data_IF_986558822160
#
_entry.id   IF_986558822160
#
_cell.length_a   1.000
_cell.length_b   1.000
_cell.length_c   1.000
_cell.angle_alpha   90.00
_cell.angle_beta   90.00
_cell.angle_gamma   90.00
#
_symmetry.space_group_name_H-M   'P 1'
#
loop_
_entity.id
_entity.type
_entity.pdbx_description
1 polymer ?
#
# COMPACT_ATOMS: atom_id res chain seq x y z
N UNK A 1 -15.43 31.20 7.66
CA UNK A 1 -14.92 31.13 8.78
C UNK A 1 -13.60 31.30 8.90
N UNK A 2 -13.37 32.69 9.03
CA UNK A 2 -12.21 32.86 9.44
C UNK A 2 -11.43 33.23 10.56
N UNK A 3 -10.33 33.46 11.12
CA UNK A 3 -9.38 33.89 12.48
C UNK A 3 -8.23 32.69 12.64
N UNK A 4 -8.20 31.49 12.67
CA UNK A 4 -7.18 30.50 12.45
C UNK A 4 -6.43 29.38 11.79
N UNK A 5 -5.28 30.06 12.02
CA UNK A 5 -4.01 28.93 11.04
C UNK A 5 -3.30 28.30 11.62
N UNK A 6 -3.37 26.81 11.21
CA UNK A 6 -2.20 26.18 11.88
C UNK A 6 -1.02 25.95 11.87
N UNK A 7 -0.47 26.02 12.80
CA UNK A 7 1.51 26.25 12.24
C UNK A 7 2.18 25.24 12.74
N UNK A 8 1.68 24.47 13.94
CA UNK A 8 2.70 23.43 14.32
C UNK A 8 1.66 22.14 14.47
N UNK A 9 2.42 20.97 14.59
CA UNK A 9 1.84 20.03 14.90
C UNK A 9 2.97 19.08 15.62
N UNK A 10 2.62 18.69 16.99
CA UNK A 10 3.95 18.27 17.55
C UNK A 10 3.27 16.46 18.01
N UNK A 11 3.29 14.96 17.63
CA UNK A 11 2.79 14.39 18.06
C UNK A 11 3.87 13.72 19.61
N UNK A 12 3.18 13.45 20.74
CA UNK A 12 3.70 13.02 21.71
C UNK A 12 5.19 11.83 21.46
N UNK A 13 6.00 11.19 21.86
CA UNK A 13 6.60 10.24 21.65
C UNK A 13 5.86 9.30 22.89
N UNK A 14 6.09 8.15 22.78
CA UNK A 14 5.77 6.70 23.05
C UNK A 14 6.25 5.92 22.79
N UNK A 15 6.50 4.85 24.30
CA UNK A 15 7.42 3.45 24.20
C UNK A 15 6.97 2.61 22.94
N UNK A 16 7.97 1.75 22.33
CA UNK A 16 7.69 0.56 21.77
C UNK A 16 6.45 -0.41 22.29
N UNK A 17 5.51 -1.03 21.55
CA UNK A 17 4.41 -1.40 22.39
C UNK A 17 4.52 -2.84 22.17
N UNK A 18 6.01 -3.43 21.86
CA UNK A 18 6.47 -5.06 22.15
C UNK A 18 6.96 -4.91 23.36
N UNK A 19 6.89 -6.11 24.32
CA UNK A 19 7.75 -6.35 25.36
C UNK A 19 8.46 -7.34 24.54
N UNK A 20 10.01 -7.80 25.49
CA UNK A 20 10.35 -8.89 24.85
C UNK A 20 11.83 -8.29 23.77
N UNK A 21 11.44 -7.09 22.60
CA UNK A 21 11.93 -7.09 21.59
C UNK A 21 13.49 -7.48 21.37
N UNK A 22 14.17 -7.96 20.86
CA UNK A 22 15.87 -8.61 20.43
C UNK A 22 16.71 -7.21 20.49
N UNK A 23 17.82 -7.29 20.57
CA UNK A 23 18.75 -6.15 20.46
C UNK A 23 18.81 -5.95 19.64
N UNK A 24 19.07 -4.75 18.87
CA UNK A 24 19.37 -4.57 17.43
C UNK A 24 18.13 -4.84 16.35
N UNK A 25 16.97 -4.38 17.28
CA UNK A 25 15.63 -4.14 16.27
C UNK A 25 15.57 -3.10 15.66
N UNK A 26 14.92 -2.81 14.43
CA UNK A 26 15.12 -2.11 13.51
C UNK A 26 13.87 -1.01 13.75
N UNK A 27 14.11 0.26 14.31
CA UNK A 27 12.80 1.11 14.24
C UNK A 27 12.44 1.94 13.10
N UNK A 28 11.49 1.64 12.69
CA UNK A 28 11.24 2.67 10.92
C UNK A 28 10.07 3.54 11.64
N UNK A 29 9.84 4.82 12.08
CA UNK A 29 9.08 5.72 12.43
C UNK A 29 8.49 6.12 10.99
N UNK A 30 7.49 6.16 10.66
CA UNK A 30 6.38 5.76 9.05
C UNK A 30 5.67 7.35 9.72
N UNK A 31 5.53 8.55 8.83
CA UNK A 31 5.27 10.03 8.82
C UNK A 31 4.55 10.06 7.85
N UNK A 32 3.80 11.49 7.80
CA UNK A 32 2.64 11.55 6.11
C UNK A 32 4.20 12.24 5.08
N UNK A 33 4.99 12.72 5.33
CA UNK A 33 5.93 13.22 4.60
C UNK A 33 6.85 12.10 4.33
N UNK A 34 7.19 10.93 4.74
CA UNK A 34 8.10 9.37 4.60
C UNK A 34 7.70 9.43 2.79
N UNK A 35 8.82 9.15 2.01
CA UNK A 35 8.61 7.99 1.31
C UNK A 35 8.64 7.01 1.25
N UNK A 36 7.77 6.08 0.49
CA UNK A 36 7.91 4.51 1.03
C UNK A 36 8.96 4.02 0.33
N UNK A 37 9.84 4.12 -1.06
CA UNK A 37 10.76 3.92 -1.58
C UNK A 37 11.89 4.07 -0.92
N UNK A 38 11.87 5.31 0.01
CA UNK A 38 13.00 5.42 0.86
C UNK A 38 13.48 4.65 2.17
N UNK A 39 11.94 4.52 2.87
CA UNK A 39 11.93 3.70 4.48
C UNK A 39 11.94 1.82 3.73
N UNK A 40 11.89 1.53 2.82
CA UNK A 40 11.67 -0.07 2.14
C UNK A 40 12.80 0.14 1.78
N UNK A 41 13.54 0.88 1.01
CA UNK A 41 15.31 0.38 0.52
C UNK A 41 15.99 0.57 1.49
N UNK A 42 16.10 1.39 2.83
CA UNK A 42 16.94 1.22 4.03
C UNK A 42 16.58 -0.02 5.10
N UNK A 43 15.28 -0.25 4.83
CA UNK A 43 14.96 -1.65 5.52
C UNK A 43 15.10 -2.74 5.16
N UNK A 44 14.78 -3.31 3.76
CA UNK A 44 14.82 -3.86 2.98
C UNK A 44 16.33 -4.50 3.11
N UNK A 45 17.42 -3.91 3.23
CA UNK A 45 19.08 -3.88 3.17
C UNK A 45 19.06 -4.33 3.92
N UNK A 46 18.64 -4.08 5.39
CA UNK A 46 19.14 -4.38 6.94
C UNK A 46 17.93 -6.06 7.27
N UNK A 47 16.92 -6.14 6.53
CA UNK A 47 16.13 -7.41 7.00
C UNK A 47 16.54 -8.53 6.28
N UNK A 48 17.20 -8.34 4.89
CA UNK A 48 17.92 -9.71 3.97
C UNK A 48 19.23 -9.54 4.16
N UNK A 49 19.78 -9.14 5.42
CA UNK A 49 20.96 -9.63 5.81
C UNK A 49 20.76 -10.66 7.37
N UNK A 50 21.07 -11.63 7.41
CA UNK A 50 21.34 -12.54 8.78
C UNK A 50 21.23 -12.00 10.13
N UNK A 51 22.09 -10.58 10.28
CA UNK A 51 21.67 -9.77 11.61
C UNK A 51 21.10 -9.55 11.84
N UNK A 52 19.93 -9.01 11.19
CA UNK A 52 18.53 -8.62 11.58
C UNK A 52 17.99 -9.10 11.57
N UNK A 53 17.46 -9.47 12.57
CA UNK A 53 15.75 -10.54 12.70
C UNK A 53 14.91 -9.89 12.99
N UNK A 54 14.41 -8.43 13.24
CA UNK A 54 13.64 -7.81 13.70
C UNK A 54 13.23 -6.02 12.87
N UNK A 55 11.99 -5.95 12.54
CA UNK A 55 11.81 -4.69 12.20
C UNK A 55 10.59 -4.36 12.87
N UNK A 56 10.51 -3.05 13.15
CA UNK A 56 9.00 -2.70 13.92
C UNK A 56 8.49 -0.94 12.98
N UNK A 57 7.29 -0.94 12.03
CA UNK A 57 7.00 -0.08 11.31
C UNK A 57 5.92 0.66 12.31
N UNK A 58 6.14 1.85 12.83
CA UNK A 58 5.06 2.55 14.02
C UNK A 58 4.47 3.86 13.01
N UNK A 59 3.20 3.95 13.16
CA UNK A 59 2.59 5.12 12.37
C UNK A 59 1.14 5.94 13.12
N UNK A 60 0.90 6.98 12.79
CA UNK A 60 0.06 7.95 13.62
C UNK A 60 -1.18 8.39 12.54
N UNK A 61 -2.04 8.58 12.70
CA UNK A 61 -3.43 9.48 12.15
C UNK A 61 -3.27 9.30 10.84
N UNK A 62 -2.72 10.06 9.73
CA UNK A 62 -2.86 10.05 8.21
C UNK A 62 -1.22 9.42 7.55
N UNK A 63 -1.00 8.59 8.65
CA UNK A 63 0.17 7.77 7.79
C UNK A 63 0.43 6.31 8.58
N UNK A 64 -1.01 5.63 9.43
CA UNK A 64 -1.35 4.76 9.66
C UNK A 64 -1.27 3.30 8.29
N UNK A 65 -2.40 4.04 7.38
CA UNK A 65 -2.20 3.12 5.93
C UNK A 65 -0.76 2.77 5.23
N UNK A 66 0.20 4.03 5.27
CA UNK A 66 1.14 4.08 4.99
C UNK A 66 2.03 3.22 5.81
N UNK A 67 1.69 2.81 6.94
CA UNK A 67 2.58 1.95 8.05
C UNK A 67 2.28 0.39 7.64
N UNK A 68 0.63 0.02 6.92
CA UNK A 68 0.17 -1.13 6.88
C UNK A 68 0.69 -1.62 5.47
N UNK A 69 0.86 -0.16 4.89
CA UNK A 69 1.35 -0.89 3.22
C UNK A 69 3.32 -0.44 2.76
N UNK A 70 3.95 -0.59 4.08
CA UNK A 70 5.17 -0.96 4.22
C UNK A 70 5.22 -2.17 5.16
N UNK A 71 4.66 -2.96 6.17
CA UNK A 71 4.80 -4.07 6.56
C UNK A 71 4.61 -4.93 5.25
N UNK A 72 3.23 -4.30 4.34
CA UNK A 72 2.81 -5.53 3.49
C UNK A 72 3.68 -5.86 1.82
N UNK A 73 4.61 -4.74 2.29
CA UNK A 73 5.76 -4.59 0.99
C UNK A 73 7.04 -5.49 1.61
N UNK A 74 7.34 -5.36 3.09
CA UNK A 74 8.38 -5.90 3.79
C UNK A 74 7.99 -7.64 3.51
N UNK A 75 6.86 -7.95 4.03
CA UNK A 75 5.88 -9.64 4.14
C UNK A 75 6.67 -9.90 2.44
N UNK A 76 6.37 -9.48 1.73
CA UNK A 76 6.02 -9.70 0.12
C UNK A 76 7.64 -9.66 -0.68
N UNK A 77 8.90 -9.53 0.33
CA UNK A 77 10.50 -9.04 -0.26
C UNK A 77 11.23 -9.58 0.88
N UNK A 78 11.08 -10.19 1.58
CA UNK A 78 11.37 -10.62 2.53
C UNK A 78 11.02 -12.44 2.76
N UNK A 79 9.55 -12.92 2.71
CA UNK A 79 8.99 -14.31 2.86
C UNK A 79 9.10 -14.61 4.28
N UNK A 80 8.37 -15.15 4.34
CA UNK A 80 8.36 -16.04 5.83
C UNK A 80 8.69 -14.97 7.56
N UNK A 81 7.62 -13.83 7.32
CA UNK A 81 8.13 -13.06 8.42
C UNK A 81 6.49 -13.64 9.11
N UNK A 82 6.70 -13.42 10.74
CA UNK A 82 5.75 -13.59 11.84
C UNK A 82 5.48 -11.91 12.15
N UNK A 83 4.14 -11.86 12.06
CA UNK A 83 3.86 -10.64 12.27
C UNK A 83 3.04 -10.34 13.80
N UNK A 84 3.07 -9.37 14.43
CA UNK A 84 2.46 -8.93 15.63
C UNK A 84 1.91 -6.92 15.35
N UNK A 85 0.71 -7.20 15.63
CA UNK A 85 0.35 -5.35 15.29
C UNK A 85 -0.47 -5.53 16.58
N UNK A 86 -0.14 -3.85 17.15
CA UNK A 86 -0.63 -3.47 18.16
C UNK A 86 -1.30 -2.10 18.01
N UNK A 87 -2.46 -1.90 18.36
CA UNK A 87 -3.11 -0.37 17.81
C UNK A 87 -3.06 0.21 19.13
N UNK A 88 -2.80 1.38 19.23
CA UNK A 88 -3.12 2.66 20.66
C UNK A 88 -3.49 3.86 20.16
N UNK A 89 -3.52 4.50 20.90
CA UNK A 89 -4.36 6.15 20.79
C UNK A 89 -2.63 6.89 20.49
N UNK A 90 -2.86 8.09 20.08
CA UNK A 90 -1.60 9.16 20.63
C UNK A 90 -2.28 10.43 20.99
N UNK A 91 -1.74 11.29 21.29
CA UNK A 91 -2.04 12.57 21.97
C UNK A 91 -0.89 13.48 20.41
N UNK A 92 -1.83 14.70 20.47
CA UNK A 92 -1.48 15.37 19.07
C UNK A 92 -1.44 16.62 19.62
N UNK A 93 -0.30 17.76 19.81
CA UNK A 93 -0.40 19.07 19.92
C UNK A 93 -0.53 19.64 18.93
N UNK A 94 -1.49 20.32 18.39
CA UNK A 94 -1.71 21.45 17.35
C UNK A 94 -1.74 22.53 18.14
N UNK A 95 -1.10 23.34 16.98
CA UNK A 95 -0.79 24.68 17.30
C UNK A 95 -1.48 26.08 16.24
N UNK A 96 -1.77 26.88 17.09
CA UNK A 96 -2.80 27.68 15.95
C UNK A 96 -3.12 29.00 16.32
N UNK A 97 -2.39 29.91 15.63
CA UNK A 97 -2.42 31.52 15.33
C UNK A 97 -3.69 32.13 15.05
N UNK A 98 -3.98 33.01 15.60
CA UNK A 98 -4.91 34.20 15.50
C UNK A 98 -4.29 34.86 14.13
N UNK A 99 -4.90 34.85 12.62
CA UNK A 99 -5.06 35.75 11.67
C UNK A 99 -5.46 37.10 12.15
N UNK A 100 -6.19 37.76 13.01
CA UNK A 100 -6.73 38.78 12.77
C UNK A 100 -6.02 39.75 14.09
N UNK A 101 -4.67 39.79 13.84
CA UNK A 101 -3.87 41.30 14.29
C UNK A 101 -3.08 41.41 15.58
N UNK A 102 -3.35 40.47 16.51
CA UNK A 102 -3.24 39.77 17.69
C UNK A 102 -2.67 38.74 17.87
N UNK A 103 -1.37 38.43 18.81
CA UNK A 103 -0.76 37.15 18.92
C UNK A 103 -1.31 36.47 19.52
N UNK A 104 -2.46 36.17 19.76
CA UNK A 104 -3.48 35.06 20.17
C UNK A 104 -3.26 33.49 19.80
N UNK A 105 -2.02 32.54 20.35
CA UNK A 105 -1.88 31.29 20.62
C UNK A 105 -2.99 30.51 20.74
N UNK A 106 -3.77 29.26 20.30
CA UNK A 106 -4.77 28.19 20.69
C UNK A 106 -3.86 27.01 20.45
N UNK A 107 -3.52 26.38 21.88
CA UNK A 107 -3.15 24.74 21.82
C UNK A 107 -4.43 23.81 21.86
N UNK A 108 -4.06 23.12 20.89
CA UNK A 108 -5.08 22.07 20.98
C UNK A 108 -5.23 20.42 21.20
N UNK A 109 -5.56 20.07 21.85
CA UNK A 109 -4.64 18.59 21.92
C UNK A 109 -6.16 17.53 21.28
N UNK A 110 -5.44 16.70 20.15
CA UNK A 110 -5.74 15.88 20.04
C UNK A 110 -5.58 14.41 19.98
N UNK A 111 -6.74 13.48 19.83
CA UNK A 111 -6.60 12.08 19.81
C UNK A 111 -6.47 11.51 18.82
N UNK A 112 -5.28 10.70 18.16
CA UNK A 112 -4.90 10.28 16.81
C UNK A 112 -5.04 8.60 17.23
N UNK A 113 -5.28 7.68 15.94
CA UNK A 113 -4.97 6.20 16.24
C UNK A 113 -3.38 6.46 15.52
N UNK A 114 -3.37 5.47 16.35
CA UNK A 114 -1.49 4.65 16.07
C UNK A 114 -1.33 3.26 15.98
N UNK A 115 -1.07 2.72 15.22
CA UNK A 115 -0.67 1.40 14.58
C UNK A 115 0.84 1.12 14.87
N UNK A 116 0.85 0.01 15.47
CA UNK A 116 2.66 -0.55 15.47
C UNK A 116 2.87 -1.81 15.15
N UNK A 117 3.62 -2.49 14.06
CA UNK A 117 3.54 -3.56 13.39
C UNK A 117 4.99 -3.98 13.68
N UNK A 118 5.29 -5.42 14.33
CA UNK A 118 6.28 -6.03 14.58
C UNK A 118 6.55 -6.88 13.30
N UNK A 119 7.46 -7.32 12.64
CA UNK A 119 7.75 -8.02 11.76
C UNK A 119 9.23 -8.86 12.16
N UNK A 120 9.10 -10.25 12.06
CA UNK A 120 10.39 -10.71 12.97
C UNK A 120 10.08 -12.35 11.82
N UNK A 121 12.03 -12.61 11.87
CA UNK A 121 12.11 -13.65 10.83
C UNK A 121 11.79 -15.46 12.18
N UNK A 122 11.92 -14.46 13.50
CA UNK A 122 11.76 -15.61 14.48
C UNK A 122 10.12 -15.75 15.10
N UNK A 123 10.10 -17.02 15.43
CA UNK A 123 8.35 -17.19 15.96
C UNK A 123 7.97 -16.31 16.73
N UNK A 124 7.22 -15.91 17.23
CA UNK A 124 6.29 -15.01 17.91
C UNK A 124 5.36 -15.98 18.45
N UNK A 125 4.73 -15.26 19.81
CA UNK A 125 3.60 -16.35 20.35
C UNK A 125 2.60 -16.19 19.44
N UNK A 126 1.94 -17.40 19.37
CA UNK A 126 0.37 -17.51 18.33
C UNK A 126 -0.35 -17.18 19.07
N UNK A 127 -0.50 -16.93 20.72
CA UNK A 127 -1.65 -16.20 21.49
C UNK A 127 -1.86 -14.78 21.79
N UNK A 128 -0.47 -14.06 21.42
CA UNK A 128 -0.66 -12.53 21.38
C UNK A 128 -1.75 -12.37 20.80
N UNK A 129 -3.18 -11.01 21.27
CA UNK A 129 -3.49 -10.60 20.73
C UNK A 129 -2.75 -9.36 19.16
N UNK A 130 -3.66 -10.09 18.18
CA UNK A 130 -3.07 -9.20 16.81
C UNK A 130 -1.34 -9.81 15.95
N UNK A 131 -1.27 -10.79 16.48
CA UNK A 131 -0.14 -12.22 15.71
C UNK A 131 -1.34 -12.31 14.61
N UNK A 132 -0.21 -12.84 13.37
CA UNK A 132 -0.47 -12.96 11.97
C UNK A 132 0.73 -14.18 11.84
N UNK A 133 0.50 -15.34 11.61
CA UNK A 133 1.14 -16.32 11.32
C UNK A 133 1.96 -15.65 9.67
N UNK A 134 3.36 -16.58 9.03
CA UNK A 134 3.70 -16.08 8.14
C UNK A 134 2.86 -16.42 6.70
N UNK A 135 2.80 -15.59 5.84
CA UNK A 135 2.29 -16.09 4.47
C UNK A 135 3.04 -17.33 3.68
N UNK A 136 2.23 -18.32 3.39
CA UNK A 136 2.81 -19.41 2.19
C UNK A 136 2.75 -18.99 0.80
N UNK A 137 4.31 -18.50 0.54
CA UNK A 137 4.26 -17.94 -0.87
C UNK A 137 3.46 -18.38 -1.97
N UNK A 138 3.44 -20.21 -2.08
CA UNK A 138 2.75 -21.12 -3.25
C UNK A 138 1.50 -20.50 -3.07
N UNK A 139 0.31 -20.54 -2.25
CA UNK A 139 -0.68 -20.18 -2.46
C UNK A 139 -1.51 -18.52 -3.65
N UNK A 140 -0.35 -18.23 -3.67
CA UNK A 140 -0.51 -16.59 -4.87
C UNK A 140 -0.40 -16.66 -6.11
N UNK A 141 0.62 -17.69 -6.61
CA UNK A 141 1.78 -17.50 -7.43
C UNK A 141 1.06 -19.02 -8.78
N UNK A 142 0.28 -20.21 -8.30
CA UNK A 142 -0.36 -20.88 -8.98
C UNK A 142 -1.32 -20.39 -10.24
N UNK A 143 -1.81 -19.66 -9.89
CA UNK A 143 -2.99 -19.21 -10.95
C UNK A 143 -2.43 -18.54 -12.42
N UNK A 144 -1.25 -19.14 -13.18
CA UNK A 144 -1.33 -18.77 -14.31
C UNK A 144 -0.09 -19.28 -15.39
N UNK A 145 -0.10 -20.32 -15.06
CA UNK A 145 0.36 -21.50 -16.39
C UNK A 145 -0.67 -22.81 -16.43
N UNK A 146 -0.74 -22.99 -17.71
CA UNK A 146 -1.49 -24.20 -17.35
C UNK A 146 -3.36 -24.84 -18.35
N UNK A 147 -2.62 -23.82 -20.09
CA UNK A 147 -3.46 -23.99 -21.20
C UNK A 147 -2.95 -24.44 -22.40
N UNK A 148 -2.53 -26.08 -22.14
CA UNK A 148 -1.93 -26.76 -23.31
C UNK A 148 -2.92 -26.53 -24.91
N UNK A 149 -2.36 -25.80 -25.72
CA UNK A 149 -2.96 -26.38 -27.12
C UNK A 149 -3.21 -27.68 -27.31
N UNK A 150 -3.77 -28.26 -27.23
CA UNK A 150 -3.51 -30.06 -27.89
C UNK A 150 -3.80 -30.03 -29.38
N UNK A 151 -2.67 -30.86 -30.06
CA UNK A 151 -2.75 -30.90 -31.64
C UNK A 151 -3.67 -32.00 -32.45
N UNK A 152 -4.10 -31.77 -33.28
CA UNK A 152 -4.79 -33.05 -33.83
C UNK A 152 -4.06 -33.22 -35.68
N UNK A 153 -3.87 -34.63 -35.45
CA UNK A 153 -2.86 -34.57 -37.01
C UNK A 153 -3.69 -34.80 -38.24
N UNK A 154 -2.73 -35.16 -39.31
CA UNK A 154 -3.91 -34.59 -40.99
C UNK A 154 -3.51 -35.37 -41.61
N UNK A 155 -4.72 -35.60 -42.56
CA UNK A 155 -4.95 -36.38 -44.01
C UNK A 155 -5.21 -35.75 -44.62
N UNK A 156 -4.77 -36.54 -45.88
CA UNK A 156 -4.85 -35.49 -47.52
C UNK A 156 -5.53 -35.22 -48.72
N UNK A 157 -4.92 -33.95 -49.80
CA UNK A 157 -5.96 -33.52 -50.96
C UNK A 157 -6.30 -34.11 -51.78
N UNK A 158 -7.14 -34.30 -52.52
CA UNK A 158 -6.52 -34.09 -54.26
C UNK A 158 -7.12 -32.29 -54.67
N UNK A 159 -6.99 -32.01 -55.94
CA UNK A 159 -7.17 -30.06 -56.16
C UNK A 159 -7.71 -30.08 -57.73
N UNK A 160 -8.59 -28.51 -57.58
CA UNK A 160 -8.50 -28.08 -58.77
C UNK A 160 -10.03 -27.86 -59.11
N UNK A 161 -11.18 -27.15 -60.42
CA UNK A 161 -9.90 -25.41 -60.75
C UNK A 161 -10.55 -24.24 -60.75
N UNK A 162 -10.25 -23.44 -61.36
CA UNK A 162 -9.73 -22.34 -61.08
C UNK A 162 -10.88 -21.45 -62.74
N UNK A 163 -11.44 -20.31 -63.20
CA UNK A 163 -11.46 -19.34 -62.13
C UNK A 163 -13.00 -18.66 -61.53
N UNK A 164 -13.18 -17.09 -60.92
CA UNK A 164 -12.54 -16.13 -61.27
C UNK A 164 -13.57 -15.17 -59.85
N UNK A 165 -13.40 -14.05 -59.61
CA UNK A 165 -12.38 -12.72 -59.92
C UNK A 165 -13.48 -11.43 -59.32
N UNK A 166 -12.61 -10.59 -59.43
CA UNK A 166 -12.96 -8.83 -59.38
C UNK A 166 -12.18 -8.54 -57.76
N UNK A 167 -11.56 -7.12 -57.70
CA UNK A 167 -11.53 -6.30 -56.79
C UNK A 167 -12.05 -4.98 -57.51
N UNK A 168 -12.32 -3.62 -57.01
CA UNK A 168 -11.53 -3.64 -55.45
C UNK A 168 -12.47 -2.92 -54.39
N UNK A 169 -12.11 -2.72 -53.29
CA UNK A 169 -11.97 -1.98 -52.15
C UNK A 169 -12.67 -0.42 -52.55
N UNK A 170 -13.64 0.11 -51.57
CA UNK A 170 -13.18 1.28 -50.89
C UNK A 170 -13.77 1.59 -49.53
N UNK A 171 -13.70 2.92 -48.96
CA UNK A 171 -13.71 3.34 -48.14
C UNK A 171 -14.75 4.77 -47.75
N UNK A 172 -15.87 5.06 -47.33
CA UNK A 172 -15.90 6.30 -46.98
C UNK A 172 -16.84 6.41 -45.92
N UNK A 173 -16.73 7.26 -44.74
CA UNK A 173 -17.76 7.85 -43.73
C UNK A 173 -18.22 8.93 -44.38
N UNK A 174 -19.46 9.43 -43.54
CA UNK A 174 -19.87 10.83 -43.56
C UNK A 174 -20.57 11.26 -42.25
N UNK A 175 -20.22 11.81 -41.53
CA UNK A 175 -20.99 12.77 -40.62
C UNK A 175 -22.03 13.58 -40.66
N UNK A 176 -22.93 14.16 -39.66
CA UNK A 176 -24.04 14.84 -40.13
C UNK A 176 -24.67 15.43 -38.38
N UNK A 177 -24.59 16.90 -38.15
CA UNK A 177 -25.95 17.46 -37.27
C UNK A 177 -26.96 16.96 -37.18
N UNK A 178 -27.67 17.45 -35.97
CA UNK A 178 -26.82 17.88 -35.17
C UNK A 178 -28.05 19.29 -34.70
N UNK A 179 -29.09 19.44 -33.58
CA UNK A 179 -30.13 20.35 -33.44
C UNK A 179 -30.02 20.20 -31.44
N UNK A 180 -30.57 21.33 -31.10
CA UNK A 180 -30.97 21.69 -29.84
C UNK A 180 -32.26 21.95 -29.65
N UNK A 181 -32.86 21.13 -27.96
CA UNK A 181 -34.10 21.84 -27.45
C UNK A 181 -34.24 21.35 -26.22
N UNK A 182 -35.18 22.13 -25.49
CA UNK A 182 -34.95 22.12 -23.74
C UNK A 182 -36.18 22.75 -23.03
N UNK A 183 -36.35 22.97 -22.31
CA UNK A 183 -37.55 22.11 -22.01
C UNK A 183 -39.47 22.54 -21.81
N UNK A 184 -40.32 21.96 -21.09
CA UNK A 184 -41.33 22.26 -20.35
C UNK A 184 -41.47 21.17 -19.21
N UNK A 185 -41.50 21.29 -17.87
CA UNK A 185 -41.86 22.45 -17.00
C UNK A 185 -41.84 22.21 -15.66
#
# INVERSE_FOLDING_TARGET
QEGFKKVCRTEEDSPCPFPGLASGVLEMRVKEGSKIRNLMGFAMARMQTEKLRQVVFTGSGRAVTKTITCAEIMKRKVGSLHQLTKLRYKVVKEVWESSEGGASEMTVHRTVPSISILLSKDPLDPREPGYQPPETLSALWDEKEGIEPATPTAYKRPPGPLPCGGFPHCKRACSGEGVSVHPPL
#
